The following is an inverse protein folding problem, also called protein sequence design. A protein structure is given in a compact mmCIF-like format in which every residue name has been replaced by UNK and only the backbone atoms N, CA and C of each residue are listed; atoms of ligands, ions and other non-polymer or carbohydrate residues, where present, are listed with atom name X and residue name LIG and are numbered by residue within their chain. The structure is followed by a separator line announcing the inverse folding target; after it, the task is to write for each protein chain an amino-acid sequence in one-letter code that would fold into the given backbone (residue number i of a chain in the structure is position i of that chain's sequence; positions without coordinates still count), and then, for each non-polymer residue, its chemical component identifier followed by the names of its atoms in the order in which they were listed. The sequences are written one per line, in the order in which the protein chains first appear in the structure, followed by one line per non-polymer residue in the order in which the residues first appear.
data_IF_339905459681
#
_entry.id   IF_339905459681
#
_cell.length_a   1.000
_cell.length_b   1.000
_cell.length_c   1.000
_cell.angle_alpha   90.00
_cell.angle_beta   90.00
_cell.angle_gamma   90.00
#
_symmetry.space_group_name_H-M   'P 1'
#
loop_
_entity.id
_entity.type
_entity.pdbx_description
1 polymer ?
#
# COMPACT_ATOMS: atom_id res chain seq x y z
N UNK A 1 -24.26 25.46 23.16
CA UNK A 1 -22.83 24.63 22.11
C UNK A 1 -23.71 25.22 20.28
N UNK A 2 -23.27 25.73 20.13
CA UNK A 2 -23.81 25.61 18.63
C UNK A 2 -23.02 24.23 17.64
N UNK A 3 -23.88 23.81 17.11
CA UNK A 3 -23.23 22.47 16.67
C UNK A 3 -22.38 22.52 15.81
N UNK A 4 -21.18 21.85 15.47
CA UNK A 4 -20.36 22.31 14.33
C UNK A 4 -21.58 21.76 13.45
N UNK A 5 -21.50 22.82 12.19
CA UNK A 5 -22.11 22.35 10.78
C UNK A 5 -21.86 20.75 10.14
N UNK A 6 -22.78 20.03 9.39
CA UNK A 6 -22.31 18.62 8.94
C UNK A 6 -22.28 18.45 7.75
N UNK A 7 -21.56 17.70 7.04
CA UNK A 7 -21.36 17.75 5.88
C UNK A 7 -22.18 16.22 5.60
N UNK A 8 -22.46 15.46 4.26
CA UNK A 8 -22.91 14.59 3.80
C UNK A 8 -22.15 13.93 2.82
N UNK A 9 -21.83 12.40 3.30
CA UNK A 9 -20.89 11.54 2.81
C UNK A 9 -22.31 10.76 1.94
N UNK A 10 -22.23 10.65 0.36
CA UNK A 10 -23.28 9.73 0.12
C UNK A 10 -22.45 8.65 -0.57
N UNK A 11 -23.03 7.05 -0.50
CA UNK A 11 -22.57 6.36 -0.79
C UNK A 11 -23.48 6.02 -2.50
N UNK A 12 -22.89 6.17 -3.36
CA UNK A 12 -23.84 6.15 -4.48
C UNK A 12 -24.15 5.39 -5.10
N UNK A 13 -23.54 4.03 -4.80
CA UNK A 13 -23.64 2.59 -4.52
C UNK A 13 -25.05 2.22 -4.31
N UNK A 14 -24.83 2.49 -2.83
CA UNK A 14 -25.81 1.79 -1.90
C UNK A 14 -26.89 2.90 -1.59
N UNK A 15 -27.16 4.10 -2.22
CA UNK A 15 -27.96 5.48 -1.70
C UNK A 15 -28.17 5.72 -0.43
N UNK A 16 -27.18 5.55 0.26
CA UNK A 16 -26.81 5.64 1.65
C UNK A 16 -26.23 7.11 2.04
N UNK A 17 -27.09 7.81 3.09
CA UNK A 17 -25.85 8.90 3.02
C UNK A 17 -25.94 9.49 4.97
N UNK A 18 -24.95 9.58 5.22
CA UNK A 18 -24.40 9.90 6.92
C UNK A 18 -24.15 11.03 7.02
N UNK A 19 -24.22 12.24 7.81
CA UNK A 19 -23.51 13.31 9.13
C UNK A 19 -22.32 12.99 9.04
N UNK A 20 -21.65 13.67 8.73
CA UNK A 20 -19.96 13.73 8.74
C UNK A 20 -19.52 14.89 9.48
N UNK A 21 -19.03 15.39 10.25
CA UNK A 21 -18.49 16.23 10.46
C UNK A 21 -16.92 17.08 9.60
N UNK A 22 -17.33 18.11 8.97
CA UNK A 22 -16.35 18.84 7.73
C UNK A 22 -14.93 18.24 8.03
N UNK A 23 -14.69 18.07 9.17
CA UNK A 23 -13.58 17.84 9.59
C UNK A 23 -12.68 16.18 9.28
N UNK A 24 -13.81 15.35 9.39
CA UNK A 24 -13.79 14.17 9.16
C UNK A 24 -13.87 13.71 7.07
N UNK A 25 -14.68 14.66 6.79
CA UNK A 25 -14.96 14.99 5.40
C UNK A 25 -13.90 15.52 4.58
N UNK A 26 -12.65 16.35 5.11
CA UNK A 26 -11.56 17.16 4.43
C UNK A 26 -10.66 16.15 4.99
N UNK A 27 -10.55 15.43 5.92
CA UNK A 27 -9.64 14.18 6.10
C UNK A 27 -10.19 12.93 5.19
N UNK A 28 -11.24 12.64 5.09
CA UNK A 28 -11.38 11.75 4.06
C UNK A 28 -10.95 11.92 2.54
N UNK A 29 -11.11 13.02 2.04
CA UNK A 29 -10.81 14.13 0.77
C UNK A 29 -9.53 13.88 0.60
N UNK A 30 -8.29 14.00 1.41
CA UNK A 30 -7.36 14.80 1.80
C UNK A 30 -6.59 12.78 1.39
N UNK A 31 -7.25 12.19 2.14
CA UNK A 31 -6.96 10.60 1.86
C UNK A 31 -7.30 9.77 0.36
N UNK A 32 -7.81 10.23 -0.20
CA UNK A 32 -8.18 10.30 -1.61
C UNK A 32 -7.53 10.75 -2.40
N UNK A 33 -7.00 12.17 -2.17
CA UNK A 33 -6.12 12.07 -3.30
C UNK A 33 -4.74 11.40 -2.79
N UNK A 34 -4.44 11.02 -1.63
CA UNK A 34 -2.86 10.62 -1.18
C UNK A 34 -3.32 9.24 -1.83
N UNK A 35 -4.05 8.30 -2.25
CA UNK A 35 -4.65 7.35 -2.66
C UNK A 35 -4.46 7.43 -4.09
N UNK A 36 -4.92 8.73 -4.60
CA UNK A 36 -4.44 8.86 -6.00
C UNK A 36 -3.11 9.09 -6.49
N UNK A 37 -2.50 10.13 -5.81
CA UNK A 37 -1.40 10.04 -5.77
C UNK A 37 -0.24 8.72 -6.04
N UNK A 38 -0.41 7.87 -4.70
CA UNK A 38 0.49 6.95 -4.87
C UNK A 38 -0.18 5.74 -5.93
N UNK A 39 -1.25 5.82 -6.28
CA UNK A 39 -1.68 5.02 -7.52
C UNK A 39 -0.75 5.50 -9.25
N UNK A 40 -1.10 6.95 -9.02
CA UNK A 40 -0.18 7.69 -9.98
C UNK A 40 0.94 7.43 -9.92
N UNK A 41 2.19 7.85 -8.34
CA UNK A 41 3.26 6.95 -8.61
C UNK A 41 3.41 5.65 -9.08
N UNK A 42 2.57 4.77 -8.40
CA UNK A 42 2.88 3.18 -8.84
C UNK A 42 3.00 2.93 -10.95
N UNK A 43 2.22 3.90 -11.56
CA UNK A 43 1.70 4.15 -12.52
C UNK A 43 2.71 4.37 -13.34
N UNK A 44 3.84 5.35 -13.29
CA UNK A 44 5.42 5.84 -13.28
C UNK A 44 6.18 4.75 -13.30
N UNK A 45 6.29 4.23 -12.32
CA UNK A 45 7.09 2.92 -12.17
C UNK A 45 7.53 1.79 -12.65
N UNK A 46 8.34 1.31 -13.15
CA UNK A 46 8.49 0.19 -13.79
C UNK A 46 8.37 -1.02 -13.46
N UNK A 47 8.08 -1.09 -11.93
CA UNK A 47 8.16 -1.80 -10.65
C UNK A 47 6.39 -2.87 -10.90
N UNK A 48 6.90 -3.70 -11.18
CA UNK A 48 5.57 -5.24 -11.14
C UNK A 48 5.29 -5.69 -9.49
N UNK A 49 6.05 -4.82 -8.57
CA UNK A 49 5.91 -5.72 -7.07
C UNK A 49 5.28 -4.11 -6.22
N UNK A 50 4.34 -4.72 -5.59
CA UNK A 50 3.73 -3.06 -4.86
C UNK A 50 4.22 -3.82 -3.42
N UNK A 51 5.56 -3.19 -2.50
CA UNK A 51 5.57 -3.63 -1.05
C UNK A 51 4.36 -3.39 -0.45
N UNK A 52 3.84 -5.00 0.26
CA UNK A 52 3.33 -4.55 1.54
C UNK A 52 3.63 -4.72 2.88
N UNK A 53 3.37 -4.52 3.79
CA UNK A 53 3.88 -4.30 5.45
C UNK A 53 3.12 -5.27 6.42
N UNK A 54 3.13 -5.75 7.07
CA UNK A 54 2.79 -6.26 7.90
C UNK A 54 2.26 -5.59 9.40
N UNK A 55 2.73 -4.73 9.88
CA UNK A 55 2.46 -3.69 10.25
C UNK A 55 2.93 -2.31 10.61
N UNK A 56 2.61 -1.40 11.58
CA UNK A 56 3.22 -0.11 11.48
C UNK A 56 4.57 0.22 11.39
N UNK A 57 5.49 -0.29 12.21
CA UNK A 57 7.01 -0.21 12.62
C UNK A 57 7.60 -0.84 11.59
N UNK A 58 7.54 -1.82 10.75
CA UNK A 58 8.20 -2.19 9.67
C UNK A 58 7.83 -1.51 8.28
N UNK A 59 6.03 -0.77 8.30
CA UNK A 59 5.87 0.10 7.53
C UNK A 59 6.67 1.51 7.30
N UNK A 60 6.98 1.84 8.55
CA UNK A 60 8.01 3.30 9.10
C UNK A 60 8.87 3.14 8.78
N UNK A 61 9.82 1.57 9.16
CA UNK A 61 11.14 1.78 9.28
C UNK A 61 11.94 1.50 7.64
N UNK A 62 10.59 0.67 6.20
CA UNK A 62 10.85 0.53 5.25
C UNK A 62 10.33 0.97 4.27
N UNK A 63 9.49 2.05 4.66
CA UNK A 63 9.02 3.23 3.16
C UNK A 63 8.74 4.56 3.97
N UNK A 64 9.44 5.14 4.43
CA UNK A 64 9.33 7.11 4.95
C UNK A 64 8.87 7.35 4.18
N UNK A 65 8.82 7.45 2.73
CA UNK A 65 8.05 8.53 1.98
C UNK A 65 6.80 7.91 2.22
N UNK A 66 5.79 6.69 2.08
CA UNK A 66 4.51 6.64 1.91
C UNK A 66 4.16 5.88 3.54
N UNK A 67 4.67 5.94 4.74
CA UNK A 67 4.35 6.22 6.12
C UNK A 67 4.16 7.05 6.73
N UNK A 68 4.99 8.73 5.74
CA UNK A 68 4.64 9.98 6.60
C UNK A 68 3.39 10.39 5.78
N UNK A 69 2.99 9.67 4.61
CA UNK A 69 1.19 9.91 3.93
C UNK A 69 0.32 9.03 4.44
N UNK A 70 0.71 8.10 4.66
CA UNK A 70 -0.23 6.28 5.03
C UNK A 70 -0.08 6.89 6.22
N UNK A 71 -1.32 7.24 7.10
CA UNK A 71 -1.29 6.85 8.59
C UNK A 71 -1.33 5.47 9.17
N UNK A 72 -1.56 4.84 8.51
CA UNK A 72 -1.39 3.33 8.54
C UNK A 72 -1.00 2.46 7.71
N UNK A 73 -0.43 1.18 7.86
CA UNK A 73 -0.09 0.26 6.93
C UNK A 73 -0.90 -0.63 5.64
N UNK A 74 -2.15 -0.51 6.99
CA UNK A 74 -3.74 -0.66 6.16
C UNK A 74 -3.74 0.02 5.52
N UNK A 75 -4.11 1.70 5.22
CA UNK A 75 -4.41 2.30 4.35
C UNK A 75 -3.17 2.34 3.71
N UNK A 76 -2.30 1.87 3.45
CA UNK A 76 -1.19 1.85 2.10
C UNK A 76 -1.91 0.52 1.37
N UNK A 77 -1.94 -0.46 2.27
CA UNK A 77 -2.15 -2.06 1.55
C UNK A 77 -3.60 -1.70 0.75
N UNK A 78 -4.33 -1.08 1.55
CA UNK A 78 -6.09 -0.60 0.47
C UNK A 78 -5.70 0.37 -0.94
N UNK A 79 -4.58 1.47 -0.64
CA UNK A 79 -4.45 1.87 -1.77
C UNK A 79 -3.37 1.19 -2.96
N UNK A 80 -2.85 -0.05 -2.38
CA UNK A 80 -2.05 -1.22 -3.36
C UNK A 80 -3.11 -2.09 -4.04
N UNK A 81 -4.08 -2.09 -3.19
CA UNK A 81 -5.19 -3.18 -3.90
C UNK A 81 -5.93 -2.43 -4.60
N UNK A 82 -6.37 -0.77 -4.57
CA UNK A 82 -6.59 -0.28 -5.55
C UNK A 82 -5.84 0.17 -6.84
N UNK A 83 -5.01 0.19 -6.69
CA UNK A 83 -3.62 0.51 -7.85
C UNK A 83 -3.69 -0.62 -8.12
N UNK A 84 -3.50 -2.57 -8.19
CA UNK A 84 -4.11 -3.31 -8.88
C UNK A 84 -4.84 -3.43 -9.57
N UNK A 85 -5.80 -2.82 -9.08
CA UNK A 85 -7.23 -2.60 -9.60
C UNK A 85 -7.33 -1.47 -10.96
N UNK A 86 -7.12 -0.85 -10.68
CA UNK A 86 -7.28 0.65 -11.50
C UNK A 86 -6.19 -0.03 -12.48
N UNK A 87 -5.13 -0.48 -12.45
CA UNK A 87 -3.70 -0.29 -12.71
C UNK A 87 -3.64 -1.88 -13.74
N UNK A 88 -5.07 -2.76 -13.80
CA UNK A 88 -4.84 -3.79 -14.28
C UNK A 88 -4.11 -4.64 -15.40
N UNK A 89 -3.87 -3.82 -16.08
CA UNK A 89 -3.11 -4.14 -17.49
C UNK A 89 -1.56 -4.13 -17.14
N UNK A 90 -1.00 -3.83 -16.31
CA UNK A 90 0.38 -4.06 -15.68
C UNK A 90 0.62 -5.36 -14.83
N UNK A 91 -0.39 -6.39 -14.43
CA UNK A 91 -0.24 -7.22 -14.14
C UNK A 91 0.47 -7.08 -12.42
N UNK A 92 0.14 -6.00 -12.20
CA UNK A 92 0.75 -5.97 -10.70
C UNK A 92 0.52 -6.70 -9.29
N UNK A 93 1.29 -7.48 -8.60
CA UNK A 93 1.48 -8.03 -7.76
C UNK A 93 2.00 -6.95 -6.40
N UNK A 94 1.07 -7.61 -5.01
CA UNK A 94 0.83 -6.82 -3.78
C UNK A 94 2.29 -8.59 -3.32
N UNK A 95 2.99 -7.95 -2.61
CA UNK A 95 3.81 -8.95 -1.88
C UNK A 95 4.50 -7.95 -0.88
N UNK A 96 3.75 -8.92 0.51
CA UNK A 96 3.69 -8.50 1.92
C UNK A 96 5.22 -8.96 2.63
N UNK A 97 6.29 -7.45 2.96
CA UNK A 97 7.65 -7.85 2.89
C UNK A 97 8.20 -7.91 4.91
N UNK A 98 8.36 -9.54 4.79
CA UNK A 98 8.95 -10.10 5.88
C UNK A 98 10.47 -9.57 6.55
N UNK A 99 10.78 -8.84 7.48
CA UNK A 99 11.91 -8.32 7.90
C UNK A 99 12.96 -8.97 7.85
N UNK A 100 12.91 -9.90 8.74
CA UNK A 100 14.04 -11.15 8.96
C UNK A 100 13.94 -11.95 7.63
N UNK A 101 13.27 -12.45 6.48
CA UNK A 101 13.50 -13.27 4.96
C UNK A 101 14.16 -12.27 4.42
N UNK A 102 14.05 -10.83 4.26
CA UNK A 102 14.42 -9.80 3.64
C UNK A 102 16.03 -9.69 4.12
N UNK A 103 16.21 -9.15 5.48
CA UNK A 103 17.79 -9.36 5.51
C UNK A 103 18.07 -10.42 5.69
N UNK A 104 17.70 -11.45 5.51
CA UNK A 104 18.75 -12.50 5.38
C UNK A 104 18.86 -12.86 3.67
N UNK A 105 17.84 -12.21 3.37
CA UNK A 105 18.29 -11.86 1.43
C UNK A 105 19.52 -11.08 1.01
N UNK A 106 19.09 -9.76 1.83
CA UNK A 106 20.21 -8.66 1.97
C UNK A 106 21.85 -9.50 1.74
N UNK A 107 21.91 -10.18 3.10
CA UNK A 107 23.00 -10.67 3.63
C UNK A 107 23.95 -12.20 2.79
N UNK A 108 22.24 -12.97 1.67
CA UNK A 108 23.04 -13.58 1.13
C UNK A 108 23.66 -13.08 -0.51
N UNK A 109 22.84 -11.70 -0.79
CA UNK A 109 23.22 -11.33 -1.93
C UNK A 109 23.89 -10.08 -1.83
N UNK A 110 24.99 -9.66 -0.44
CA UNK A 110 25.32 -8.55 -0.49
C UNK A 110 25.12 -7.51 -0.97
N UNK A 111 23.90 -7.35 -0.61
CA UNK A 111 23.14 -5.56 -1.36
C UNK A 111 22.93 -4.75 -0.16
N UNK A 112 22.89 -3.24 0.02
CA UNK A 112 22.84 -2.61 1.11
C UNK A 112 20.95 -2.72 0.62
N UNK A 113 19.68 -2.34 1.66
CA UNK A 113 18.74 -2.31 1.29
C UNK A 113 18.67 -0.63 0.29
N UNK A 114 17.70 -1.34 -0.70
CA UNK A 114 17.01 0.13 -1.55
C UNK A 114 16.16 -0.84 -2.20
N UNK A 115 15.33 0.27 -2.92
CA UNK A 115 14.19 -0.18 -3.58
C UNK A 115 14.36 -1.22 -4.48
N UNK A 116 15.06 -1.16 -5.66
CA UNK A 116 15.71 -1.89 -6.21
C UNK A 116 15.79 -3.32 -5.82
N UNK A 117 16.65 -3.69 -4.72
CA UNK A 117 16.69 -4.91 -3.76
C UNK A 117 15.38 -5.50 -3.25
N UNK A 118 14.57 -4.48 -3.04
CA UNK A 118 13.52 -5.02 -2.52
C UNK A 118 12.32 -5.89 -3.64
N UNK A 119 12.53 -4.54 -4.32
CA UNK A 119 12.08 -5.46 -6.29
C UNK A 119 12.32 -7.09 -6.88
N UNK A 120 13.98 -7.04 -6.35
CA UNK A 120 14.82 -8.03 -6.50
C UNK A 120 14.35 -9.19 -6.01
N UNK A 121 13.76 -9.08 -4.28
CA UNK A 121 13.57 -10.17 -3.71
C UNK A 121 12.14 -10.29 -3.42
N UNK A 122 11.22 -9.16 -3.40
CA UNK A 122 9.88 -9.68 -4.05
C UNK A 122 9.44 -10.81 -5.16
N UNK A 123 10.08 -10.32 -6.06
CA UNK A 123 10.19 -11.29 -7.29
C UNK A 123 10.85 -12.59 -7.59
N UNK A 124 11.96 -13.10 -6.18
CA UNK A 124 12.32 -14.31 -5.66
C UNK A 124 11.17 -14.67 -4.59
N UNK A 125 10.61 -13.63 -4.16
CA UNK A 125 9.84 -14.41 -2.93
C UNK A 125 8.86 -14.91 -3.36
N UNK A 126 8.05 -14.20 -4.39
CA UNK A 126 6.65 -14.84 -5.34
C UNK A 126 7.36 -16.46 -6.14
N UNK A 127 8.36 -16.39 -6.69
CA UNK A 127 8.65 -17.60 -7.39
C UNK A 127 9.07 -18.75 -6.96
N UNK A 128 9.56 -18.27 -5.49
CA UNK A 128 9.62 -19.54 -4.51
C UNK A 128 8.41 -19.84 -3.46
N UNK A 129 7.67 -19.05 -3.28
CA UNK A 129 6.25 -19.37 -2.76
C UNK A 129 5.61 -20.51 -3.28
N UNK A 130 5.36 -19.88 -5.19
CA UNK A 130 4.77 -20.63 -5.86
C UNK A 130 4.97 -22.31 -5.76
N UNK A 131 6.71 -22.85 -5.70
CA UNK A 131 6.93 -23.79 -5.31
C UNK A 131 6.88 -24.36 -4.15
N UNK A 132 6.55 -23.90 -3.02
CA UNK A 132 7.08 -24.23 -2.11
C UNK A 132 5.44 -24.90 -1.92
N UNK A 133 4.41 -24.08 -2.60
CA UNK A 133 3.26 -24.60 -2.19
C UNK A 133 2.66 -25.56 -3.55
N UNK A 134 3.46 -25.70 -4.41
CA UNK A 134 2.81 -26.95 -5.27
C UNK A 134 3.55 -28.40 -4.60
N UNK A 135 4.92 -28.47 -3.49
CA UNK A 135 5.18 -29.58 -2.67
C UNK A 135 4.29 -29.87 -1.09
N UNK A 136 3.90 -28.96 -0.79
CA UNK A 136 2.47 -29.23 -0.08
C UNK A 136 1.11 -30.10 -0.36
#
# INVERSE_FOLDING_TARGET
MIGEPKDWLVDAERGRSWNISPKYRDFLLSMEETVQDFIDWVAGTDHRFIIAYPNEDVFRAFDPIWSARFPTALMHLSAASRAVSELHERQLNIVTLFPKAFEEYLAHVRKPDTEDARQTWAAAYCKNYRTMQAKR
#
